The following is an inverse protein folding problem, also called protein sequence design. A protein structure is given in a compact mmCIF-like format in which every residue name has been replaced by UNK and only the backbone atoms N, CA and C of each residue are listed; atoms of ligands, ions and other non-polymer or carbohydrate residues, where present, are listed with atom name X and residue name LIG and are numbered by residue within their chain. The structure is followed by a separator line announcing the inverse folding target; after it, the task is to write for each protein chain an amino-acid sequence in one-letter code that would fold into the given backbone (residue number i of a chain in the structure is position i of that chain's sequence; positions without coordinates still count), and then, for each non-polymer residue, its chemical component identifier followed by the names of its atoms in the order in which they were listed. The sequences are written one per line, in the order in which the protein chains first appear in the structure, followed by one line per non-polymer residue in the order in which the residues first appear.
data_IF_333250762599
#
_entry.id   IF_333250762599
#
_cell.length_a   1.000
_cell.length_b   1.000
_cell.length_c   1.000
_cell.angle_alpha   90.00
_cell.angle_beta   90.00
_cell.angle_gamma   90.00
#
_symmetry.space_group_name_H-M   'P 1'
#
loop_
_entity.id
_entity.type
_entity.pdbx_description
1 polymer ?
#
# COMPACT_ATOMS: atom_id res chain seq x y z
N UNK A 1 -7.14 26.18 -1.16
CA UNK A 1 -6.85 25.06 -0.27
C UNK A 1 -5.73 23.95 -1.45
N UNK A 2 -4.90 23.69 -0.95
CA UNK A 2 -4.01 22.42 -1.29
C UNK A 2 -4.83 21.59 -1.18
N UNK A 3 -4.78 20.60 -2.43
CA UNK A 3 -5.90 19.81 -3.11
C UNK A 3 -5.13 18.58 -2.05
N UNK A 4 -5.46 17.73 -0.95
CA UNK A 4 -4.80 16.76 -0.46
C UNK A 4 -5.20 15.53 -1.06
N UNK A 5 -3.92 14.44 -1.68
CA UNK A 5 -3.75 13.25 -2.16
C UNK A 5 -4.24 12.53 -0.74
N UNK A 6 -5.12 11.41 -1.42
CA UNK A 6 -4.99 10.29 -0.51
C UNK A 6 -5.12 8.56 -1.25
N UNK A 7 -3.95 8.43 -0.73
CA UNK A 7 -3.60 6.53 -0.86
C UNK A 7 -4.54 5.62 -0.10
N UNK A 8 -5.18 4.77 -0.83
CA UNK A 8 -5.85 3.74 0.00
C UNK A 8 -5.32 1.97 0.19
N UNK A 9 -4.69 1.92 0.52
CA UNK A 9 -4.11 0.27 0.33
C UNK A 9 -4.58 -0.96 0.71
N UNK A 10 -5.37 -1.51 0.62
CA UNK A 10 -5.63 -2.74 0.99
C UNK A 10 -4.70 -4.36 0.79
N UNK A 11 -3.77 -4.40 1.51
CA UNK A 11 -3.20 -5.53 1.72
C UNK A 11 -3.65 -6.57 2.04
N UNK A 12 -3.87 -7.83 1.03
CA UNK A 12 -4.02 -9.27 1.52
C UNK A 12 -3.00 -10.06 1.83
N UNK A 13 -3.10 -11.02 2.94
CA UNK A 13 -1.92 -12.05 3.22
C UNK A 13 -2.94 -13.39 2.58
N UNK A 14 -2.28 -13.69 1.50
CA UNK A 14 -2.92 -14.90 0.38
C UNK A 14 -2.63 -16.45 0.99
N UNK A 15 -1.43 -16.36 1.78
CA UNK A 15 -0.80 -17.31 2.63
C UNK A 15 -1.44 -17.92 3.57
N UNK A 16 -1.99 -18.99 3.19
CA UNK A 16 -2.81 -19.97 4.29
C UNK A 16 -2.43 -20.35 5.67
N UNK A 17 -1.12 -20.35 6.26
CA UNK A 17 -0.42 -20.94 6.90
C UNK A 17 0.47 -19.87 8.14
N UNK A 18 0.73 -18.72 6.88
CA UNK A 18 2.33 -17.79 7.68
C UNK A 18 1.54 -16.60 7.60
N UNK A 19 1.87 -16.13 8.56
CA UNK A 19 1.89 -14.94 9.09
C UNK A 19 2.62 -13.52 7.89
N UNK A 20 2.94 -12.74 7.26
CA UNK A 20 3.68 -11.68 7.18
C UNK A 20 4.14 -10.94 8.11
N UNK A 21 5.27 -10.16 8.17
CA UNK A 21 6.28 -9.46 8.47
C UNK A 21 6.56 -8.45 7.60
N UNK A 22 5.84 -6.95 8.25
CA UNK A 22 6.69 -5.71 7.80
C UNK A 22 8.15 -5.63 8.03
N UNK A 23 9.32 -5.92 7.03
CA UNK A 23 10.54 -5.40 7.29
C UNK A 23 10.59 -4.02 7.00
N UNK A 24 10.43 -3.33 6.17
CA UNK A 24 10.43 -1.95 5.51
C UNK A 24 9.34 -1.31 5.48
N UNK A 25 9.33 0.18 5.91
CA UNK A 25 8.28 0.87 5.23
C UNK A 25 8.94 2.15 5.39
N UNK A 26 8.28 2.95 4.09
CA UNK A 26 8.91 4.34 3.34
C UNK A 26 8.12 4.70 3.12
N UNK A 27 7.22 5.87 3.02
CA UNK A 27 7.94 6.79 4.22
C UNK A 27 7.43 6.37 5.66
N UNK A 28 8.27 6.49 6.99
CA UNK A 28 7.47 6.06 8.12
C UNK A 28 6.30 6.66 8.82
N UNK A 29 6.29 8.53 8.30
CA UNK A 29 5.21 8.62 9.06
C UNK A 29 4.47 9.74 7.97
N UNK A 30 3.11 10.27 7.86
CA UNK A 30 2.41 10.76 7.06
C UNK A 30 0.85 9.63 7.16
N UNK A 31 1.26 8.40 7.79
CA UNK A 31 0.18 7.81 7.33
C UNK A 31 -1.14 8.14 8.80
N UNK A 32 -2.35 7.88 7.95
CA UNK A 32 -3.69 8.26 8.67
C UNK A 32 -3.88 6.95 9.43
N UNK A 33 -3.77 5.89 8.68
CA UNK A 33 -4.04 4.22 9.22
C UNK A 33 -2.73 3.50 8.49
N UNK A 34 -1.29 3.45 9.47
CA UNK A 34 -0.25 2.38 9.22
C UNK A 34 -0.58 1.20 8.32
N UNK A 35 0.51 0.87 7.59
CA UNK A 35 0.73 -0.66 6.95
C UNK A 35 0.80 -1.63 8.44
N UNK A 36 0.11 -2.80 9.18
CA UNK A 36 0.64 -3.51 10.23
C UNK A 36 1.88 -4.27 10.10
N UNK A 37 2.29 -4.42 11.52
CA UNK A 37 3.69 -4.79 11.35
C UNK A 37 3.83 -6.64 11.30
N UNK A 38 1.84 -6.95 11.37
CA UNK A 38 1.98 -8.36 11.53
C UNK A 38 0.71 -8.87 10.40
N UNK A 39 0.69 -9.47 9.21
CA UNK A 39 -0.49 -9.55 8.30
C UNK A 39 -1.15 -11.02 8.84
N UNK A 40 -1.87 -11.82 8.97
CA UNK A 40 -2.31 -12.78 9.79
C UNK A 40 -2.71 -13.79 8.63
N UNK A 41 -2.45 -14.83 8.63
CA UNK A 41 -2.87 -15.96 7.44
C UNK A 41 -4.39 -15.35 7.10
N UNK A 42 -4.53 -15.34 5.65
CA UNK A 42 -5.97 -15.27 5.43
C UNK A 42 -6.63 -13.80 5.24
N UNK A 43 -6.12 -12.99 6.33
CA UNK A 43 -6.43 -11.52 6.48
C UNK A 43 -6.13 -10.63 5.49
N UNK A 44 -6.61 -9.05 5.85
CA UNK A 44 -6.71 -8.58 5.03
C UNK A 44 -6.79 -7.03 6.01
N UNK A 45 -6.11 -6.17 5.40
CA UNK A 45 -6.00 -4.86 6.39
C UNK A 45 -5.87 -3.76 5.45
N UNK A 46 -6.74 -2.71 5.28
CA UNK A 46 -6.85 -1.32 5.04
C UNK A 46 -6.01 -0.08 5.54
N UNK A 47 -5.03 0.45 4.73
CA UNK A 47 -3.89 1.55 5.57
C UNK A 47 -4.33 2.58 4.53
N UNK A 48 -4.10 3.84 5.28
CA UNK A 48 -4.22 5.01 4.62
C UNK A 48 -3.09 6.33 4.87
N UNK A 49 -2.52 6.90 3.75
CA UNK A 49 -1.63 7.95 3.80
C UNK A 49 -1.80 8.92 2.71
N UNK A 50 -1.96 10.07 3.45
CA UNK A 50 -2.42 11.25 3.17
C UNK A 50 -1.38 12.80 2.67
N UNK A 51 -1.10 12.79 1.68
CA UNK A 51 -0.15 14.59 1.34
C UNK A 51 -0.89 15.92 0.86
N UNK A 52 -0.18 16.50 0.89
CA UNK A 52 -0.65 17.39 -0.15
C UNK A 52 0.73 17.50 -1.75
N UNK A 53 0.97 16.64 -1.92
CA UNK A 53 2.01 17.14 -2.80
C UNK A 53 2.28 15.51 -3.54
N UNK A 54 3.32 14.56 -3.52
CA UNK A 54 3.47 13.55 -4.06
C UNK A 54 3.83 12.34 -2.74
N UNK A 55 2.92 11.08 -3.24
CA UNK A 55 2.92 9.88 -2.33
C UNK A 55 4.26 8.94 -2.85
N UNK A 56 5.07 8.60 -2.34
CA UNK A 56 6.44 7.40 -2.60
C UNK A 56 6.16 6.64 -1.55
N UNK A 57 5.40 5.06 -1.65
CA UNK A 57 5.57 4.30 -0.58
C UNK A 57 6.51 3.11 -1.39
N UNK A 58 7.29 3.15 -0.20
CA UNK A 58 8.19 1.54 -0.52
C UNK A 58 8.12 0.64 0.48
N UNK A 59 7.83 -0.80 0.10
CA UNK A 59 7.24 -1.85 1.35
C UNK A 59 7.82 -3.06 1.33
N UNK A 60 8.19 -3.61 2.47
CA UNK A 60 8.83 -5.09 2.62
C UNK A 60 7.91 -5.81 3.16
N UNK A 61 7.23 -7.13 2.60
CA UNK A 61 6.39 -7.57 3.75
C UNK A 61 6.85 -9.50 3.09
N UNK A 62 7.86 -9.85 4.51
CA UNK A 62 8.51 -11.24 3.85
C UNK A 62 9.34 -10.89 2.70
N UNK A 63 8.88 -11.58 1.35
CA UNK A 63 9.57 -11.52 0.24
C UNK A 63 9.31 -10.38 -1.22
N UNK A 64 8.05 -9.97 -0.65
CA UNK A 64 6.83 -8.88 -1.49
C UNK A 64 7.86 -7.37 -1.20
N UNK A 65 8.63 -7.18 -2.01
CA UNK A 65 9.26 -5.90 -2.23
C UNK A 65 8.22 -4.89 -3.00
N UNK A 66 7.11 -4.10 -2.50
CA UNK A 66 6.39 -2.88 -3.19
C UNK A 66 6.83 -1.29 -2.89
N UNK A 67 6.71 -1.18 -4.61
CA UNK A 67 6.38 0.40 -4.54
C UNK A 67 5.42 1.01 -5.04
N UNK A 68 5.02 1.88 -4.54
CA UNK A 68 3.74 2.41 -5.25
C UNK A 68 4.04 4.12 -5.36
N UNK A 69 3.89 4.73 -6.30
CA UNK A 69 4.13 6.42 -6.62
C UNK A 69 2.96 6.67 -7.11
N UNK A 70 2.57 7.97 -6.66
CA UNK A 70 1.22 8.62 -6.93
C UNK A 70 1.78 10.01 -6.92
N UNK A 71 1.76 10.96 -8.32
CA UNK A 71 1.85 12.13 -8.36
C UNK A 71 1.48 12.75 -9.29
N UNK A 72 1.22 13.77 -9.99
CA UNK A 72 0.80 14.42 -11.30
C UNK A 72 -0.19 13.65 -11.77
N UNK A 73 -1.28 13.29 -11.26
CA UNK A 73 -2.35 12.37 -11.37
C UNK A 73 -2.53 11.13 -12.16
N UNK A 74 -1.00 11.09 -11.73
CA UNK A 74 -0.79 9.10 -11.98
C UNK A 74 -0.36 8.49 -10.82
N UNK A 75 -0.94 7.23 -11.11
CA UNK A 75 -0.38 6.01 -9.71
C UNK A 75 0.65 4.66 -10.72
N UNK A 76 1.64 4.79 -10.35
CA UNK A 76 2.07 4.02 -10.81
C UNK A 76 2.53 2.92 -9.70
N UNK A 77 2.74 1.40 -10.02
CA UNK A 77 2.46 0.10 -9.04
C UNK A 77 3.44 -0.58 -9.26
N UNK A 78 4.74 -0.79 -8.70
CA UNK A 78 5.70 -2.01 -8.87
C UNK A 78 5.29 -3.01 -7.80
N UNK A 79 4.75 -3.88 -8.65
CA UNK A 79 3.84 -5.01 -7.25
C UNK A 79 5.27 -5.93 -6.64
N UNK A 80 6.23 -6.04 -7.48
CA UNK A 80 7.04 -7.20 -7.02
C UNK A 80 6.24 -8.12 -7.41
N UNK A 81 6.43 -9.17 -6.26
CA UNK A 81 5.92 -10.46 -6.29
C UNK A 81 4.17 -10.64 -6.08
N UNK A 82 3.42 -9.11 -5.26
CA UNK A 82 2.18 -9.44 -4.91
C UNK A 82 1.72 -9.22 -6.54
N UNK A 83 0.06 -9.72 -6.08
CA UNK A 83 -0.90 -9.53 -7.22
C UNK A 83 -1.96 -8.37 -7.21
N UNK A 84 -2.26 -7.31 -7.97
CA UNK A 84 -2.39 -6.44 -8.28
C UNK A 84 -3.88 -6.94 -8.18
N UNK A 85 -4.39 -7.12 -7.51
CA UNK A 85 -6.25 -7.25 -7.36
C UNK A 85 -6.99 -6.32 -7.85
N UNK A 86 -6.79 -5.01 -7.54
CA UNK A 86 -7.84 -4.06 -8.13
C UNK A 86 -6.89 -2.35 -7.62
N UNK A 87 -6.99 -1.91 -8.81
CA UNK A 87 -6.76 -0.23 -8.94
C UNK A 87 -7.66 0.94 -9.49
N UNK A 88 -8.11 1.72 -9.06
CA UNK A 88 -8.69 2.45 -9.39
C UNK A 88 -8.11 4.10 -8.45
N UNK A 89 -8.57 4.99 -9.76
CA UNK A 89 -8.06 6.32 -9.57
C UNK A 89 -9.28 7.49 -9.60
N UNK A 90 -9.65 8.17 -8.23
CA UNK A 90 -10.76 9.21 -8.54
C UNK A 90 -10.27 10.82 -8.44
N UNK A 91 -9.75 11.28 -9.53
CA UNK A 91 -9.19 12.83 -8.68
C UNK A 91 -7.86 12.26 -7.72
N UNK A 92 -7.90 12.70 -6.84
CA UNK A 92 -7.07 13.10 -5.77
C UNK A 92 -6.91 11.58 -5.21
N UNK A 93 -7.68 10.65 -5.11
CA UNK A 93 -7.48 9.41 -4.40
C UNK A 93 -7.16 8.30 -5.45
N UNK A 94 -6.30 7.08 -4.65
CA UNK A 94 -6.10 6.24 -5.03
C UNK A 94 -6.31 4.94 -4.38
N UNK A 95 -7.04 3.72 -4.85
CA UNK A 95 -7.37 2.94 -4.42
C UNK A 95 -6.89 1.62 -4.92
N UNK A 96 -6.24 1.21 -4.38
CA UNK A 96 -5.46 -0.58 -4.44
C UNK A 96 -5.77 -1.46 -3.30
N UNK A 97 -5.70 -2.59 -4.25
CA UNK A 97 -5.71 -3.88 -3.52
C UNK A 97 -4.72 -5.06 -3.99
N UNK A 98 -3.08 -5.46 -3.14
CA UNK A 98 -2.22 -6.00 -3.46
C UNK A 98 -2.49 -7.20 -2.58
N UNK A 99 -2.12 -8.54 -3.46
CA UNK A 99 -2.28 -9.85 -2.98
C UNK A 99 -1.26 -10.45 -2.69
N UNK A 100 -0.74 -10.14 -1.20
CA UNK A 100 0.60 -10.94 -0.77
C UNK A 100 0.86 -12.42 -0.88
N UNK A 101 1.74 -12.76 -0.84
CA UNK A 101 1.95 -14.26 -0.71
C UNK A 101 3.57 -14.73 0.00
#
# INVERSE_FOLDING_TARGET
MPRSMSLVLTLENRNASTSLHLTSLAPQTGWQSPPPRHLEPGTRQTCCIETTDEITVTMHYGNCHIGLHMGNGIVDIEPGLAEIKHQAMSGNRAEITLKLA
#
